data_IF_632003084108
#
_entry.id   IF_632003084108
#
_cell.length_a   1.000
_cell.length_b   1.000
_cell.length_c   1.000
_cell.angle_alpha   90.00
_cell.angle_beta   90.00
_cell.angle_gamma   90.00
#
_symmetry.space_group_name_H-M   'P 1'
#
loop_
_entity.id
_entity.type
_entity.pdbx_description
1 polymer ?
#
# COMPACT_ATOMS: atom_id res chain seq x y z
N UNK A 1 -25.00 -16.06 -3.29
CA UNK A 1 -26.32 -14.69 -2.59
C UNK A 1 -25.84 -13.46 -3.09
N UNK A 2 -26.71 -12.65 -4.11
CA UNK A 2 -26.83 -11.69 -4.74
C UNK A 2 -25.67 -10.41 -3.81
N UNK A 3 -25.03 -10.01 -4.37
CA UNK A 3 -24.56 -8.88 -3.61
C UNK A 3 -24.91 -7.63 -4.27
N UNK A 4 -26.29 -7.34 -2.72
CA UNK A 4 -27.50 -5.93 -2.74
C UNK A 4 -25.96 -4.83 -2.38
N UNK A 5 -25.64 -3.73 -3.00
CA UNK A 5 -25.40 -2.55 -3.21
C UNK A 5 -26.09 -1.31 -2.65
N UNK A 6 -25.17 -0.65 -1.82
CA UNK A 6 -26.33 0.72 -1.48
C UNK A 6 -25.45 1.80 -2.01
N UNK A 7 -26.20 2.73 -2.11
CA UNK A 7 -25.71 4.34 -2.47
C UNK A 7 -25.46 5.05 -1.69
N UNK A 8 -23.80 5.52 -1.39
CA UNK A 8 -23.68 6.49 -0.16
C UNK A 8 -23.19 7.43 -0.95
N UNK A 9 -23.47 8.84 -0.83
CA UNK A 9 -22.41 9.99 -1.81
C UNK A 9 -22.78 9.24 -3.35
N UNK A 10 -21.39 9.09 -3.70
CA UNK A 10 -21.03 8.58 -5.11
C UNK A 10 -20.51 7.27 -5.05
N UNK A 11 -19.94 6.98 -3.39
CA UNK A 11 -19.98 5.71 -3.40
C UNK A 11 -21.21 4.43 -3.57
N UNK A 12 -20.84 3.26 -4.35
CA UNK A 12 -21.68 2.04 -4.22
C UNK A 12 -20.99 0.67 -3.41
N UNK A 13 -21.63 0.49 -2.60
CA UNK A 13 -21.52 -0.03 -1.41
C UNK A 13 -22.02 -0.98 -1.08
N UNK A 14 -21.06 -2.49 -0.44
CA UNK A 14 -21.76 -3.88 -0.49
C UNK A 14 -22.67 -3.20 0.36
N UNK A 15 -23.89 -4.06 0.93
CA UNK A 15 -24.68 -3.96 1.96
C UNK A 15 -24.29 -4.57 3.41
N UNK A 16 -23.11 -5.65 3.00
CA UNK A 16 -22.62 -6.34 3.94
C UNK A 16 -21.59 -5.44 4.68
N UNK A 17 -20.96 -4.77 3.94
CA UNK A 17 -20.07 -3.97 4.17
C UNK A 17 -20.58 -2.76 5.34
N UNK A 18 -21.71 -1.73 4.68
CA UNK A 18 -22.25 -1.15 5.44
C UNK A 18 -22.62 -1.03 6.46
N UNK A 19 -23.80 -2.44 6.89
CA UNK A 19 -24.16 -2.96 7.59
C UNK A 19 -23.12 -3.15 9.32
N UNK A 20 -21.72 -4.18 8.62
CA UNK A 20 -20.56 -4.48 9.73
C UNK A 20 -20.34 -2.95 10.18
N UNK A 21 -19.67 -2.18 9.31
CA UNK A 21 -19.34 -0.79 9.58
C UNK A 21 -20.05 0.21 11.06
N UNK A 22 -21.64 0.36 10.21
CA UNK A 22 -22.07 1.17 11.13
C UNK A 22 -22.88 0.56 12.46
N UNK A 23 -22.84 -0.68 12.06
CA UNK A 23 -23.39 -1.58 12.83
C UNK A 23 -22.45 -2.05 14.40
N UNK A 24 -21.44 -2.50 13.77
CA UNK A 24 -20.77 -3.67 14.57
C UNK A 24 -19.57 -2.55 14.83
N UNK A 25 -18.48 -1.31 14.18
CA UNK A 25 -17.39 -0.66 14.30
C UNK A 25 -17.39 0.45 14.97
N UNK A 26 -18.81 1.65 14.29
CA UNK A 26 -18.70 2.62 14.66
C UNK A 26 -19.27 3.29 16.11
N UNK A 27 -20.03 2.32 16.82
CA UNK A 27 -20.98 2.35 18.04
C UNK A 27 -19.84 2.88 18.87
N UNK A 28 -18.64 1.88 18.64
CA UNK A 28 -17.92 2.49 20.17
C UNK A 28 -16.72 3.06 19.66
N UNK A 29 -17.19 3.88 18.39
CA UNK A 29 -16.01 5.13 18.08
C UNK A 29 -16.62 6.29 18.13
N UNK A 30 -16.39 7.57 18.86
CA UNK A 30 -16.88 8.76 18.90
C UNK A 30 -16.68 9.18 17.44
N UNK A 31 -17.61 8.52 16.42
CA UNK A 31 -17.51 8.76 15.37
C UNK A 31 -18.73 8.96 14.76
N UNK A 32 -19.00 9.87 13.78
CA UNK A 32 -20.96 9.59 13.45
C UNK A 32 -20.55 8.94 12.18
N UNK A 33 -21.72 7.80 11.45
CA UNK A 33 -21.31 7.49 10.14
C UNK A 33 -21.60 7.93 8.69
N UNK A 34 -22.46 9.22 8.82
CA UNK A 34 -22.13 10.61 8.03
C UNK A 34 -20.71 11.16 7.73
N UNK A 35 -20.14 11.12 8.72
CA UNK A 35 -18.65 12.02 8.73
C UNK A 35 -17.50 11.20 8.56
N UNK A 36 -17.77 9.45 8.50
CA UNK A 36 -17.08 8.48 8.09
C UNK A 36 -17.37 8.50 6.83
N UNK A 37 -18.21 8.33 6.10
CA UNK A 37 -18.26 7.86 5.35
C UNK A 37 -18.22 8.99 3.85
N UNK A 38 -18.42 10.67 3.95
CA UNK A 38 -17.85 11.69 3.14
C UNK A 38 -16.62 11.81 3.42
N UNK A 39 -15.33 11.23 4.58
CA UNK A 39 -14.34 11.49 4.64
C UNK A 39 -13.98 10.05 3.66
N UNK A 40 -14.21 8.42 4.10
CA UNK A 40 -13.97 7.93 3.07
C UNK A 40 -13.55 7.70 1.64
N UNK A 41 -15.00 8.65 0.98
CA UNK A 41 -15.46 8.87 -0.27
C UNK A 41 -14.62 9.88 -0.95
N UNK A 42 -14.14 11.16 0.01
CA UNK A 42 -13.03 11.98 -0.11
C UNK A 42 -11.65 11.36 -0.82
N UNK A 43 -11.41 10.07 0.38
CA UNK A 43 -10.01 9.70 0.45
C UNK A 43 -9.86 8.86 -1.05
N UNK A 44 -10.85 8.35 -1.37
CA UNK A 44 -11.31 7.29 -2.26
C UNK A 44 -10.58 7.91 -3.32
N UNK A 45 -11.71 9.37 -3.44
CA UNK A 45 -11.74 9.83 -4.68
C UNK A 45 -10.29 10.42 -5.05
N UNK A 46 -9.97 11.33 -4.09
CA UNK A 46 -8.77 11.41 -4.12
C UNK A 46 -7.38 10.46 -4.49
N UNK A 47 -7.19 9.59 -3.51
CA UNK A 47 -6.21 8.95 -3.83
C UNK A 47 -5.97 7.79 -4.98
N UNK A 48 -7.48 7.20 -5.06
CA UNK A 48 -7.47 6.07 -6.04
C UNK A 48 -6.96 6.47 -7.66
N UNK A 49 -6.84 7.35 -8.49
CA UNK A 49 -5.81 7.51 -9.67
C UNK A 49 -4.34 7.46 -9.27
N UNK A 50 -4.20 7.94 -7.79
CA UNK A 50 -2.33 7.92 -7.70
C UNK A 50 -2.05 6.61 -7.17
N UNK A 51 -3.29 5.94 -6.72
CA UNK A 51 -2.72 4.34 -6.32
C UNK A 51 -2.80 3.63 -7.89
N UNK A 52 -3.36 3.97 -8.98
CA UNK A 52 -3.45 2.92 -9.93
C UNK A 52 -2.24 3.40 -10.67
N UNK A 53 -1.65 5.05 -10.72
CA UNK A 53 -1.05 5.25 -11.05
C UNK A 53 0.29 4.37 -10.46
N UNK A 54 0.60 4.11 -9.28
CA UNK A 54 1.91 3.48 -8.54
C UNK A 54 1.70 2.57 -9.09
N UNK A 55 1.09 1.74 -9.80
CA UNK A 55 0.59 0.27 -10.30
C UNK A 55 0.96 -0.12 -11.04
N UNK A 56 0.80 1.26 -12.10
CA UNK A 56 1.08 1.19 -13.27
C UNK A 56 2.72 1.49 -13.34
N UNK A 57 3.52 2.04 -12.86
CA UNK A 57 4.36 2.34 -12.68
C UNK A 57 5.62 1.19 -12.25
N UNK A 58 4.88 0.03 -11.19
CA UNK A 58 5.58 -1.19 -10.85
C UNK A 58 5.37 -2.26 -12.36
N UNK A 59 4.30 -2.05 -12.93
CA UNK A 59 4.20 -2.83 -14.09
C UNK A 59 4.56 -2.69 -15.38
N UNK A 60 5.01 -1.71 -15.36
CA UNK A 60 6.25 -0.58 -16.43
C UNK A 60 7.33 -1.20 -15.78
N UNK A 61 7.88 -0.52 -14.61
CA UNK A 61 9.29 -1.21 -14.48
C UNK A 61 9.79 -2.46 -14.68
N UNK A 62 8.77 -3.76 -14.10
CA UNK A 62 9.10 -5.16 -14.11
C UNK A 62 8.94 -4.94 -15.72
N UNK A 63 8.20 -5.20 -16.76
CA UNK A 63 8.13 -4.81 -18.32
C UNK A 63 9.83 -4.34 -18.95
N UNK A 64 9.94 -3.66 -18.46
CA UNK A 64 11.57 -3.02 -18.91
C UNK A 64 12.57 -4.15 -18.32
N UNK A 65 12.90 -4.50 -16.88
CA UNK A 65 13.21 -5.51 -16.15
C UNK A 65 13.47 -7.11 -17.38
N UNK A 66 12.05 -7.22 -17.65
CA UNK A 66 11.89 -8.28 -18.78
C UNK A 66 12.33 -8.04 -19.52
N UNK A 67 12.31 -6.92 -20.39
CA UNK A 67 12.59 -6.88 -21.86
C UNK A 67 14.49 -6.64 -21.59
N UNK A 68 14.74 -6.29 -20.89
CA UNK A 68 16.71 -6.00 -20.99
C UNK A 68 16.96 -7.79 -20.22
N UNK A 69 16.92 -8.29 -19.50
CA UNK A 69 16.66 -9.81 -20.13
C UNK A 69 16.75 -10.95 -20.78
N UNK A 70 15.81 -10.43 -21.60
CA UNK A 70 15.44 -10.76 -22.84
C UNK A 70 16.20 -10.80 -23.77
N UNK A 71 16.65 -9.41 -24.10
CA UNK A 71 17.76 -9.14 -25.22
C UNK A 71 19.27 -9.44 -24.01
N UNK A 72 19.30 -9.31 -23.29
CA UNK A 72 20.61 -9.70 -23.11
C UNK A 72 21.02 -10.40 -22.36
N UNK A 73 20.37 -12.26 -23.14
CA UNK A 73 20.65 -13.29 -22.25
C UNK A 73 22.77 -13.62 -21.84
N UNK A 74 22.89 -13.58 -20.51
CA UNK A 74 23.76 -14.28 -19.81
C UNK A 74 24.68 -12.62 -19.69
N UNK A 75 24.09 -12.02 -20.22
CA UNK A 75 25.06 -10.28 -19.45
C UNK A 75 24.61 -9.95 -18.41
N UNK A 76 23.23 -10.90 -17.33
CA UNK A 76 23.57 -10.43 -15.72
C UNK A 76 24.90 -10.35 -15.21
N UNK A 77 25.79 -10.83 -16.04
CA UNK A 77 26.84 -10.92 -14.94
C UNK A 77 27.79 -9.50 -15.31
N UNK A 78 27.39 -8.62 -16.01
CA UNK A 78 27.82 -7.43 -16.10
C UNK A 78 26.58 -6.46 -14.84
N UNK A 79 27.44 -6.11 -13.89
CA UNK A 79 26.93 -5.84 -12.98
C UNK A 79 26.69 -4.00 -13.01
N UNK A 80 27.47 -3.66 -14.18
CA UNK A 80 27.62 -2.32 -13.87
C UNK A 80 26.53 -1.90 -15.15
N UNK A 81 26.86 -2.60 -16.02
CA UNK A 81 25.59 -2.49 -17.31
C UNK A 81 24.19 -2.43 -16.76
N UNK A 82 23.68 -3.32 -15.90
CA UNK A 82 22.96 -3.86 -15.39
C UNK A 82 22.48 -3.07 -14.54
N UNK A 83 23.47 -2.13 -13.61
CA UNK A 83 22.84 -1.29 -12.78
C UNK A 83 22.63 0.07 -13.56
N UNK A 84 23.27 0.41 -14.58
CA UNK A 84 23.49 1.56 -15.18
C UNK A 84 21.94 1.79 -16.08
N UNK A 85 21.47 0.30 -16.41
CA UNK A 85 19.89 0.48 -16.43
C UNK A 85 19.00 1.03 -15.64
N UNK A 86 19.22 -0.19 -14.55
CA UNK A 86 18.15 0.53 -13.52
C UNK A 86 18.62 1.97 -13.04
N UNK A 87 19.31 2.50 -13.06
CA UNK A 87 19.51 4.15 -12.90
C UNK A 87 18.43 4.52 -13.86
N UNK A 88 18.67 4.57 -15.37
CA UNK A 88 18.01 4.80 -16.12
C UNK A 88 16.49 4.79 -16.60
N UNK A 89 15.99 3.79 -16.22
CA UNK A 89 14.90 3.23 -15.66
C UNK A 89 14.02 4.01 -14.73
N UNK A 90 15.04 4.29 -13.47
CA UNK A 90 14.25 5.42 -12.39
C UNK A 90 13.73 3.96 -11.51
N UNK A 91 14.52 2.64 -11.41
CA UNK A 91 14.32 2.18 -10.32
C UNK A 91 14.94 2.03 -9.53
N UNK A 92 16.68 2.46 -9.69
CA UNK A 92 17.41 2.47 -8.56
C UNK A 92 17.23 4.71 -8.53
N UNK A 93 17.68 5.03 -8.03
CA UNK A 93 17.68 6.19 -7.43
C UNK A 93 18.60 6.63 -6.32
N UNK A 94 19.77 8.05 -6.17
CA UNK A 94 20.60 8.06 -5.84
C UNK A 94 20.05 8.22 -4.32
N UNK A 95 21.62 7.39 -3.86
CA UNK A 95 21.44 7.18 -2.14
C UNK A 95 20.71 8.74 -1.47
N UNK A 96 19.89 8.61 -0.85
CA UNK A 96 19.47 9.70 -0.02
C UNK A 96 21.28 9.65 1.37
N UNK A 97 21.50 10.75 1.13
CA UNK A 97 23.10 10.93 1.86
C UNK A 97 23.14 11.59 2.98
N UNK A 98 21.93 11.94 3.82
CA UNK A 98 21.99 12.80 4.86
C UNK A 98 22.52 11.78 5.59
N UNK A 99 23.67 12.05 6.47
CA UNK A 99 24.14 11.11 7.66
C UNK A 99 23.06 11.56 8.95
N UNK A 100 22.32 12.49 8.98
CA UNK A 100 21.53 12.81 10.38
C UNK A 100 20.60 12.45 9.71
N UNK A 101 19.85 11.91 8.96
CA UNK A 101 18.85 11.18 9.03
C UNK A 101 17.86 10.55 10.82
N UNK A 102 16.95 11.10 11.09
CA UNK A 102 16.21 11.03 12.35
C UNK A 102 15.05 10.58 12.27
N UNK A 103 14.50 9.58 12.60
CA UNK A 103 12.93 9.58 12.60
C UNK A 103 12.27 10.29 13.64
N UNK A 104 11.25 10.93 13.21
CA UNK A 104 10.45 11.16 14.76
C UNK A 104 9.53 10.69 15.53
N UNK A 105 9.04 9.69 15.22
CA UNK A 105 7.70 8.67 15.50
C UNK A 105 8.17 8.71 16.81
N UNK A 106 6.43 9.03 17.60
CA UNK A 106 6.46 8.88 18.82
C UNK A 106 5.43 7.70 19.36
N UNK A 107 5.29 8.04 20.64
CA UNK A 107 4.02 6.88 21.07
C UNK A 107 4.23 5.62 20.26
N UNK A 108 4.63 4.87 20.52
CA UNK A 108 4.94 3.51 20.26
C UNK A 108 5.55 2.39 21.25
N UNK A 109 4.69 1.38 21.11
CA UNK A 109 4.96 0.22 22.22
C UNK A 109 6.30 -0.30 22.43
N UNK A 110 6.45 -0.82 23.45
CA UNK A 110 8.12 -1.41 24.11
C UNK A 110 8.57 -2.50 22.93
N UNK A 111 7.36 -3.48 22.80
CA UNK A 111 7.80 -3.99 21.60
C UNK A 111 8.00 -3.93 20.34
N UNK A 112 8.10 -2.93 19.93
CA UNK A 112 8.04 -2.66 18.38
C UNK A 112 9.51 -1.47 18.76
N UNK A 113 9.47 -0.59 20.00
CA UNK A 113 10.05 0.07 19.71
C UNK A 113 11.82 0.21 20.93
N UNK A 114 12.34 -0.98 21.34
CA UNK A 114 12.99 -1.04 22.25
C UNK A 114 13.12 -2.94 22.05
N UNK A 115 12.09 -3.68 22.48
CA UNK A 115 12.38 -5.20 22.54
C UNK A 115 12.89 -5.67 21.55
N UNK A 116 14.12 -6.46 21.41
CA UNK A 116 14.12 -7.62 20.32
C UNK A 116 13.85 -9.10 20.25
N UNK A 117 12.44 -9.44 19.71
CA UNK A 117 11.69 -10.59 20.09
C UNK A 117 11.43 -10.94 18.45
N UNK A 118 10.80 -12.16 18.43
CA UNK A 118 10.08 -12.83 17.42
C UNK A 118 9.16 -12.06 16.92
N UNK A 119 8.56 -11.43 15.24
CA UNK A 119 7.08 -11.18 14.97
C UNK A 119 6.69 -12.45 14.45
N UNK A 120 5.41 -12.94 14.66
CA UNK A 120 4.62 -13.88 14.10
C UNK A 120 4.11 -13.16 12.83
N UNK A 121 3.46 -14.33 11.95
CA UNK A 121 2.29 -13.81 10.73
C UNK A 121 1.72 -14.70 11.00
N UNK A 122 0.43 -14.63 10.68
CA UNK A 122 -1.06 -15.38 10.70
C UNK A 122 -2.18 -15.23 10.06
N UNK A 123 -2.72 -15.74 9.57
CA UNK A 123 -3.79 -15.04 8.50
C UNK A 123 -5.04 -14.71 9.51
N UNK A 124 -5.60 -13.44 9.46
CA UNK A 124 -6.61 -13.25 10.05
C UNK A 124 -7.46 -13.14 10.00
N UNK A 125 -7.95 -13.98 8.89
CA UNK A 125 -9.02 -14.74 8.59
C UNK A 125 -9.65 -15.61 9.07
N UNK A 126 -8.71 -16.57 9.92
CA UNK A 126 -8.46 -17.53 10.66
C UNK A 126 -8.77 -17.08 11.83
N UNK A 127 -9.42 -17.23 13.01
CA UNK A 127 -10.10 -17.09 14.35
C UNK A 127 -8.91 -18.22 15.70
N UNK A 128 -8.85 -19.22 14.91
CA UNK A 128 -7.88 -20.15 15.62
C UNK A 128 -6.45 -19.99 15.46
#
# INVERSE_FOLDING_TARGET
>A
MANEYVRVGTLKISKILLNFVNQEVLPDLNINEDAFWSGAESIITELSPENRRLLNIRDCLQAQIDEWHRTHPGKYRDISEYKQFLYDIGYLSPRYNDENIQINTNNVDDEIAIQAAPQLVVPLMNAR
#
